data_IF_781506919262
#
_entry.id   IF_781506919262
#
_cell.length_a   1.000
_cell.length_b   1.000
_cell.length_c   1.000
_cell.angle_alpha   90.00
_cell.angle_beta   90.00
_cell.angle_gamma   90.00
#
_symmetry.space_group_name_H-M   'P 1'
#
loop_
_entity.id
_entity.type
_entity.pdbx_description
1 polymer ?
#
# COMPACT_ATOMS: atom_id res chain seq x y z
N UNK A 1 -14.30 -13.41 23.23
CA UNK A 1 -12.94 -12.92 23.34
C UNK A 1 -13.65 -11.60 24.70
N UNK A 2 -12.64 -11.60 25.46
CA UNK A 2 -12.84 -10.25 26.57
C UNK A 2 -11.60 -9.72 26.84
N UNK A 3 -12.27 -8.38 27.49
CA UNK A 3 -11.06 -7.22 27.05
C UNK A 3 -10.89 -7.24 28.56
N UNK A 4 -9.52 -7.28 29.39
CA UNK A 4 -9.26 -6.95 30.35
C UNK A 4 -9.11 -5.66 30.61
N UNK A 5 -10.10 -5.01 31.20
CA UNK A 5 -9.69 -2.96 30.87
C UNK A 5 -9.25 -2.67 32.78
N UNK A 6 -9.13 -3.44 33.75
CA UNK A 6 -8.67 -3.04 35.16
C UNK A 6 -8.82 -4.24 36.21
N UNK A 7 -7.98 -4.91 36.33
CA UNK A 7 -7.54 -6.29 37.08
C UNK A 7 -6.21 -5.61 37.90
N UNK A 8 -6.99 -6.56 39.28
CA UNK A 8 -6.03 -6.27 40.71
C UNK A 8 -4.77 -7.02 40.39
N UNK A 9 -4.97 -7.91 39.25
CA UNK A 9 -3.40 -8.84 38.96
C UNK A 9 -3.15 -8.19 37.47
N UNK A 10 -3.77 -7.10 36.90
CA UNK A 10 -3.39 -7.29 35.77
C UNK A 10 -3.64 -8.25 34.40
N UNK A 11 -3.30 -8.07 33.16
CA UNK A 11 -3.30 -9.06 32.12
C UNK A 11 -2.06 -9.82 32.27
N UNK A 12 -2.05 -10.77 32.08
CA UNK A 12 -1.72 -12.66 31.85
C UNK A 12 -1.13 -12.42 30.01
N UNK A 13 -0.15 -13.05 29.96
CA UNK A 13 0.50 -13.57 28.73
C UNK A 13 0.67 -14.85 28.57
N UNK A 14 0.39 -15.42 27.39
CA UNK A 14 0.36 -17.28 27.22
C UNK A 14 -0.59 -17.87 27.78
N UNK A 15 -0.67 -19.17 28.23
CA UNK A 15 -1.55 -20.03 28.07
C UNK A 15 -1.90 -20.51 29.34
N UNK A 16 -2.56 -20.40 30.05
CA UNK A 16 -3.42 -20.93 31.55
C UNK A 16 -4.55 -21.56 31.05
N UNK A 17 -4.34 -23.10 31.29
CA UNK A 17 -5.08 -23.62 31.41
C UNK A 17 -5.95 -23.54 30.01
N UNK A 18 -7.14 -23.37 30.31
CA UNK A 18 -8.42 -23.81 29.04
C UNK A 18 -8.28 -21.80 28.23
N UNK A 19 -7.57 -20.69 28.69
CA UNK A 19 -6.96 -19.86 28.50
C UNK A 19 -5.61 -18.87 27.66
N UNK A 20 -6.06 -18.49 27.08
CA UNK A 20 -5.03 -17.61 26.34
C UNK A 20 -4.93 -16.29 26.71
N UNK A 21 -3.79 -15.62 27.17
CA UNK A 21 -3.98 -14.07 27.45
C UNK A 21 -3.01 -13.70 26.50
N UNK A 22 -3.46 -12.30 25.85
CA UNK A 22 -2.18 -11.73 24.96
C UNK A 22 -2.66 -10.19 25.46
N UNK A 23 -1.05 -9.19 25.33
CA UNK A 23 -1.31 -8.15 25.08
C UNK A 23 -1.41 -7.56 23.67
N UNK A 24 -2.29 -7.05 23.78
CA UNK A 24 -2.91 -6.69 21.55
C UNK A 24 -3.30 -4.33 21.94
N UNK A 25 -2.52 -4.40 20.78
CA UNK A 25 -3.18 -2.85 20.50
C UNK A 25 -3.31 -1.57 22.05
N UNK A 26 -2.88 -1.94 22.70
CA UNK A 26 -2.89 -1.23 24.37
C UNK A 26 -4.04 -1.98 24.91
N UNK A 27 -4.43 -2.94 25.60
CA UNK A 27 -5.44 -3.77 25.74
C UNK A 27 -4.96 -4.91 26.15
N UNK A 28 -5.25 -5.68 27.11
CA UNK A 28 -5.18 -6.93 27.77
C UNK A 28 -6.32 -7.73 27.43
N UNK A 29 -6.52 -8.68 26.49
CA UNK A 29 -7.00 -9.65 25.78
C UNK A 29 -7.37 -10.86 26.24
N UNK A 30 -8.55 -11.67 26.37
CA UNK A 30 -8.46 -13.11 26.91
C UNK A 30 -9.09 -13.40 25.98
N UNK A 31 -8.54 -14.80 25.77
CA UNK A 31 -9.50 -15.69 25.00
C UNK A 31 -9.40 -17.00 25.02
N UNK A 32 -10.73 -18.03 24.89
CA UNK A 32 -10.82 -19.41 24.77
C UNK A 32 -9.37 -19.99 24.09
N UNK A 33 -9.16 -21.53 24.39
CA UNK A 33 -8.57 -21.94 23.90
C UNK A 33 -9.18 -22.35 22.20
N UNK A 34 -8.44 -22.29 21.05
CA UNK A 34 -9.11 -22.76 19.14
C UNK A 34 -9.39 -24.08 19.84
N UNK A 35 -11.03 -24.33 19.70
CA UNK A 35 -11.28 -25.82 19.36
C UNK A 35 -10.80 -25.86 17.58
N UNK A 36 -9.71 -27.34 17.80
CA UNK A 36 -9.57 -27.56 16.02
C UNK A 36 -11.09 -28.37 15.67
N UNK A 37 -11.50 -27.81 14.42
CA UNK A 37 -12.41 -28.27 13.51
C UNK A 37 -11.65 -29.32 12.50
N UNK A 38 -12.79 -29.96 12.19
CA UNK A 38 -11.79 -30.96 10.54
C UNK A 38 -12.99 -30.71 9.98
N UNK A 39 -14.08 -29.76 9.89
CA UNK A 39 -15.10 -29.49 8.74
C UNK A 39 -14.05 -29.09 7.49
N UNK A 40 -14.25 -29.58 6.29
CA UNK A 40 -13.48 -28.81 5.03
C UNK A 40 -13.97 -27.49 4.89
N UNK A 41 -13.08 -26.53 4.19
CA UNK A 41 -13.56 -25.17 4.07
C UNK A 41 -14.38 -24.81 2.91
N UNK A 42 -15.43 -24.07 3.39
CA UNK A 42 -16.79 -24.15 2.06
C UNK A 42 -16.15 -23.18 0.96
N UNK A 43 -16.38 -23.37 -0.01
CA UNK A 43 -15.91 -22.72 -1.42
C UNK A 43 -15.48 -21.32 -1.37
N UNK A 44 -16.61 -20.63 -0.89
CA UNK A 44 -16.92 -19.11 -0.01
C UNK A 44 -15.37 -19.11 0.71
N UNK A 45 -14.78 -19.76 1.76
CA UNK A 45 -13.82 -19.57 2.33
C UNK A 45 -12.45 -19.78 1.79
N UNK A 46 -12.37 -20.71 1.04
CA UNK A 46 -11.46 -21.05 -0.13
C UNK A 46 -11.38 -19.74 -1.09
N UNK A 47 -11.89 -19.10 -1.72
CA UNK A 47 -12.28 -18.23 -2.69
C UNK A 47 -11.50 -16.64 -1.39
N UNK A 48 -11.70 -16.57 -0.34
CA UNK A 48 -11.37 -15.48 0.53
C UNK A 48 -10.10 -15.71 1.12
N UNK A 49 -9.79 -17.01 1.13
CA UNK A 49 -7.94 -17.36 0.91
C UNK A 49 -7.59 -17.07 0.06
N UNK A 50 -7.51 -17.30 -1.36
CA UNK A 50 -7.15 -17.20 -2.55
C UNK A 50 -6.94 -15.20 -2.74
N UNK A 51 -7.71 -14.57 -2.07
CA UNK A 51 -7.96 -13.23 -2.23
C UNK A 51 -7.25 -12.85 -1.42
N UNK A 52 -7.07 -13.24 -0.45
CA UNK A 52 -6.47 -12.63 1.19
C UNK A 52 -4.91 -12.95 0.33
N UNK A 53 -4.29 -14.22 0.32
CA UNK A 53 -3.49 -14.46 -0.27
C UNK A 53 -2.49 -14.14 -1.65
N UNK A 54 -3.14 -13.53 -2.47
CA UNK A 54 -3.16 -12.91 -3.91
C UNK A 54 -2.92 -11.27 -3.56
N UNK A 55 -4.07 -11.01 -2.62
CA UNK A 55 -3.28 -9.29 -2.26
C UNK A 55 -2.09 -9.23 -1.02
N UNK A 56 -2.20 -10.10 0.12
CA UNK A 56 -1.22 -10.17 1.26
C UNK A 56 0.65 -10.22 0.38
N UNK A 57 0.44 -10.96 -0.63
CA UNK A 57 1.57 -11.68 -1.24
C UNK A 57 2.02 -10.23 -2.47
N UNK A 58 1.23 -9.91 -2.94
CA UNK A 58 1.53 -8.56 -3.42
C UNK A 58 2.10 -7.52 -2.95
N UNK A 59 1.03 -6.83 -1.82
CA UNK A 59 1.68 -5.95 -0.89
C UNK A 59 2.47 -5.95 0.16
N UNK A 60 3.12 -7.53 0.15
CA UNK A 60 4.28 -7.89 1.19
C UNK A 60 5.96 -7.37 0.61
N UNK A 61 5.66 -6.98 -0.69
CA UNK A 61 6.82 -6.79 -1.10
C UNK A 61 7.08 -5.11 -1.44
N UNK A 62 5.67 -4.53 -1.12
CA UNK A 62 5.87 -2.83 -1.14
C UNK A 62 5.60 -2.57 0.24
N UNK A 63 6.03 -3.50 1.73
CA UNK A 63 5.68 -3.16 2.90
C UNK A 63 6.11 -2.05 3.23
N UNK A 64 7.50 -1.73 2.85
CA UNK A 64 7.95 -0.47 3.51
C UNK A 64 7.38 0.62 2.77
N UNK A 65 6.56 1.01 2.09
CA UNK A 65 6.08 2.29 1.61
C UNK A 65 5.03 2.19 1.62
N UNK A 66 3.88 1.15 2.22
CA UNK A 66 2.96 0.89 2.61
C UNK A 66 2.87 1.67 4.02
N UNK A 67 3.63 1.25 4.89
CA UNK A 67 3.62 1.76 6.37
C UNK A 67 4.09 3.15 6.14
N UNK A 68 4.79 3.95 5.42
CA UNK A 68 4.90 5.21 5.19
C UNK A 68 3.42 5.52 4.59
N UNK A 69 3.14 5.07 3.78
CA UNK A 69 1.54 5.66 2.93
C UNK A 69 -0.32 5.32 3.09
N UNK A 70 0.30 4.25 4.34
CA UNK A 70 -1.48 4.20 5.16
C UNK A 70 -0.87 4.44 6.86
N UNK A 71 -0.02 4.11 7.27
CA UNK A 71 0.04 4.85 8.93
C UNK A 71 -0.45 6.11 9.45
N UNK A 72 -1.34 7.00 8.69
CA UNK A 72 -1.43 8.05 9.03
C UNK A 72 -2.91 7.83 9.79
N UNK A 73 -3.35 6.39 10.02
CA UNK A 73 -4.41 6.07 10.88
C UNK A 73 -4.44 6.14 12.23
N UNK A 74 -5.66 6.48 13.19
CA UNK A 74 -5.72 5.95 14.38
C UNK A 74 -4.97 5.14 14.78
N UNK A 75 -4.19 4.53 15.51
CA UNK A 75 -3.10 3.54 15.88
C UNK A 75 -3.51 2.27 16.11
N UNK A 76 -4.88 1.62 16.26
CA UNK A 76 -5.65 0.82 16.52
C UNK A 76 -5.90 0.03 15.45
N UNK A 77 -5.22 -0.20 14.19
CA UNK A 77 -5.31 -0.49 12.89
C UNK A 77 -3.99 -0.18 12.33
N UNK A 78 -2.82 -1.33 11.71
CA UNK A 78 -1.95 -1.23 11.22
C UNK A 78 -1.73 -1.04 9.74
N UNK A 79 -1.15 0.05 9.15
CA UNK A 79 -0.68 0.55 7.59
C UNK A 79 -1.09 -0.67 6.72
N UNK A 80 -0.45 -1.63 6.95
CA UNK A 80 -0.76 -3.10 6.21
C UNK A 80 -2.18 -3.88 6.04
N UNK A 81 -2.81 -3.69 7.02
CA UNK A 81 -3.88 -4.36 7.08
C UNK A 81 -5.35 -3.17 6.62
N UNK A 82 -5.01 -1.75 6.59
CA UNK A 82 -6.16 -0.74 5.96
C UNK A 82 -5.38 -1.18 4.27
N UNK A 83 -4.44 -1.69 4.13
CA UNK A 83 -4.35 -1.26 2.63
C UNK A 83 -4.65 -2.93 2.07
N UNK A 84 -4.21 -3.90 2.66
CA UNK A 84 -5.08 -5.05 2.82
C UNK A 84 -6.67 -4.90 2.58
N UNK A 85 -7.26 -4.13 3.45
CA UNK A 85 -8.97 -3.94 3.28
C UNK A 85 -9.11 -3.01 2.44
N UNK A 86 -8.42 -2.42 2.09
CA UNK A 86 -8.88 -1.26 0.55
C UNK A 86 -8.54 -2.12 -0.25
N UNK A 87 -7.70 -2.82 -0.84
CA UNK A 87 -7.32 -3.97 -2.21
C UNK A 87 -8.45 -5.07 -2.19
N UNK A 88 -8.46 -5.41 -0.74
CA UNK A 88 -9.72 -6.74 -1.13
C UNK A 88 -11.01 -6.51 -1.29
N UNK A 89 -11.57 -4.47 -1.29
CA UNK A 89 -12.64 -4.66 -1.52
C UNK A 89 -12.37 -3.80 -2.91
N UNK A 90 -11.67 -2.97 -3.20
CA UNK A 90 -11.67 -1.85 -4.52
C UNK A 90 -10.95 -2.56 -5.79
N UNK A 91 -9.16 -3.66 -5.65
CA UNK A 91 -9.04 -3.71 -6.44
C UNK A 91 -8.77 -5.09 -6.68
N UNK A 92 -9.71 -5.93 -6.43
CA UNK A 92 -9.74 -7.48 -6.67
C UNK A 92 -11.09 -7.37 -7.73
N UNK A 93 -10.66 -8.09 -9.17
CA UNK A 93 -11.28 -8.32 -10.16
C UNK A 93 -11.11 -9.80 -10.39
N UNK A 94 -12.33 -10.17 -11.52
CA UNK A 94 -12.31 -11.43 -11.57
C UNK A 94 -13.49 -12.01 -10.56
N UNK A 95 -13.85 -13.23 -11.36
CA UNK A 95 -14.88 -14.52 -10.39
C UNK A 95 -13.84 -15.53 -10.32
N UNK A 96 -14.40 -16.56 -8.88
CA UNK A 96 -13.88 -18.05 -8.94
C UNK A 96 -13.90 -18.92 -9.92
N UNK A 97 -12.50 -19.35 -10.19
CA UNK A 97 -11.35 -19.33 -9.62
C UNK A 97 -10.56 -18.15 -9.60
N UNK A 98 -10.49 -17.51 -10.81
CA UNK A 98 -9.40 -17.10 -11.36
C UNK A 98 -9.82 -15.22 -10.79
N UNK A 99 -8.88 -15.02 -9.71
CA UNK A 99 -9.04 -13.94 -9.56
C UNK A 99 -7.81 -12.99 -9.91
N UNK A 100 -7.98 -11.85 -10.57
CA UNK A 100 -6.64 -10.88 -10.29
C UNK A 100 -6.72 -9.47 -9.95
N UNK A 101 -5.62 -8.60 -9.55
CA UNK A 101 -5.37 -7.16 -9.14
C UNK A 101 -6.04 -6.24 -10.38
N UNK A 102 -6.73 -5.52 -10.12
CA UNK A 102 -6.74 -4.57 -11.05
C UNK A 102 -5.78 -3.39 -10.09
N UNK A 103 -4.68 -3.18 -11.59
CA UNK A 103 -3.59 -2.22 -11.33
C UNK A 103 -4.47 -0.71 -11.25
N UNK A 104 -5.52 -0.63 -12.16
CA UNK A 104 -6.07 1.08 -11.64
C UNK A 104 -6.27 1.09 -10.66
N UNK A 105 -6.79 0.59 -9.74
CA UNK A 105 -7.08 0.81 -8.56
C UNK A 105 -5.74 0.37 -7.43
N UNK A 106 -4.75 0.26 -7.65
CA UNK A 106 -3.92 -0.32 -6.88
C UNK A 106 -3.70 1.52 -6.02
N UNK A 107 -3.59 1.15 -4.87
CA UNK A 107 -3.58 2.76 -3.79
C UNK A 107 -2.36 2.00 -3.15
N UNK A 108 -1.11 2.68 -3.19
CA UNK A 108 0.26 2.37 -2.22
C UNK A 108 0.57 3.67 -1.19
N UNK A 109 -0.36 4.56 -1.33
CA UNK A 109 -0.27 5.92 0.05
C UNK A 109 -1.88 6.52 -0.10
N UNK A 110 -2.49 6.45 0.67
CA UNK A 110 -3.49 7.16 1.04
C UNK A 110 -3.52 8.12 2.61
N UNK A 111 -3.72 9.25 2.06
CA UNK A 111 -3.64 10.71 2.80
C UNK A 111 -4.50 12.04 2.01
N UNK A 112 -3.94 12.82 2.60
CA UNK A 112 -4.83 14.37 2.81
C UNK A 112 -4.03 15.26 2.13
N UNK A 113 -2.83 14.98 1.64
CA UNK A 113 -1.71 16.21 1.03
C UNK A 113 -2.16 15.89 -0.76
N UNK A 114 -2.15 17.17 -1.80
CA UNK A 114 -2.81 17.29 -2.70
C UNK A 114 -2.01 16.70 -3.44
N UNK A 115 -2.61 15.82 -4.74
CA UNK A 115 -2.02 15.66 -5.61
C UNK A 115 -1.19 16.83 -6.70
N UNK A 116 -0.45 16.57 -8.03
CA UNK A 116 -0.19 17.22 -8.10
C UNK A 116 -1.07 17.26 -9.74
N UNK A 117 -1.26 18.34 -10.61
CA UNK A 117 -1.93 18.54 -11.48
C UNK A 117 -1.21 18.11 -12.82
N UNK A 118 -2.11 17.77 -13.70
CA UNK A 118 -1.54 17.58 -15.29
C UNK A 118 -0.17 16.34 -15.13
N UNK A 119 -0.37 15.20 -14.02
CA UNK A 119 0.47 14.74 -14.40
C UNK A 119 0.67 13.81 -15.52
N UNK A 120 1.57 13.79 -16.61
CA UNK A 120 2.40 13.18 -17.27
C UNK A 120 3.59 11.97 -17.15
N UNK A 121 2.95 11.32 -18.53
CA UNK A 121 4.62 10.70 -18.26
C UNK A 121 5.15 10.12 -19.85
N UNK A 122 6.05 10.48 -19.97
CA UNK A 122 6.71 10.44 -21.41
C UNK A 122 7.88 9.24 -21.70
N UNK A 123 8.07 8.29 -22.37
CA UNK A 123 8.80 7.48 -22.55
C UNK A 123 10.31 8.30 -23.79
N UNK A 124 11.02 8.74 -23.66
CA UNK A 124 11.88 9.42 -24.39
C UNK A 124 13.02 8.68 -24.92
N UNK A 125 13.47 8.14 -24.52
CA UNK A 125 14.75 7.17 -24.56
C UNK A 125 14.53 5.98 -24.02
N UNK A 126 15.53 4.73 -24.63
CA UNK A 126 15.06 3.58 -24.31
C UNK A 126 15.42 3.14 -22.38
N UNK A 127 14.87 2.26 -21.73
CA UNK A 127 14.57 2.47 -20.69
C UNK A 127 14.64 3.43 -19.59
N UNK A 128 13.99 4.45 -19.96
CA UNK A 128 13.74 5.65 -19.01
C UNK A 128 12.78 6.37 -19.55
N UNK A 129 11.95 6.79 -18.47
CA UNK A 129 10.56 7.38 -18.07
C UNK A 129 10.97 8.51 -17.13
N UNK A 130 10.40 9.89 -17.82
CA UNK A 130 10.10 11.16 -18.00
C UNK A 130 9.00 11.36 -17.00
N UNK A 131 8.79 11.69 -15.94
CA UNK A 131 7.48 11.76 -15.56
C UNK A 131 7.26 13.65 -15.47
N UNK A 132 6.48 14.08 -15.80
CA UNK A 132 5.73 15.39 -15.55
C UNK A 132 4.89 16.23 -14.49
N UNK A 133 5.24 16.86 -13.86
CA UNK A 133 3.72 17.56 -13.39
C UNK A 133 3.82 19.02 -13.75
N UNK A 134 2.55 19.33 -12.93
CA UNK A 134 1.97 20.62 -13.02
C UNK A 134 2.08 21.35 -11.22
N UNK A 135 2.85 22.48 -10.76
CA UNK A 135 2.83 23.02 -9.84
C UNK A 135 1.79 24.78 -9.82
N UNK A 136 0.14 24.52 -10.66
CA UNK A 136 -0.37 25.42 -10.72
C UNK A 136 -1.15 26.22 -9.59
N UNK A 137 -1.25 25.65 -8.52
CA UNK A 137 -1.70 25.97 -7.39
C UNK A 137 -0.85 26.74 -6.70
N UNK A 138 -1.10 27.47 -5.47
CA UNK A 138 -0.17 27.68 -4.61
C UNK A 138 0.07 27.14 -3.18
N UNK A 139 1.40 27.01 -2.60
CA UNK A 139 1.24 26.49 -1.53
C UNK A 139 0.53 27.13 -0.33
N UNK A 140 0.46 26.04 0.63
CA UNK A 140 -0.94 25.97 1.45
C UNK A 140 -0.71 24.73 2.55
N UNK A 141 -1.45 24.42 3.70
CA UNK A 141 -1.27 23.68 4.46
C UNK A 141 -1.63 22.24 4.10
N UNK A 142 -1.86 21.72 2.68
CA UNK A 142 -1.67 20.47 2.34
C UNK A 142 -0.90 20.51 1.11
N UNK A 143 0.01 21.36 1.20
CA UNK A 143 0.60 21.57 -0.48
C UNK A 143 1.95 22.36 -0.08
N UNK A 144 3.30 21.97 -0.24
CA UNK A 144 4.76 22.56 0.01
C UNK A 144 5.40 22.08 -1.04
N UNK A 145 6.20 23.25 -2.05
CA UNK A 145 7.08 23.52 -2.56
C UNK A 145 8.15 22.34 -2.61
N UNK A 146 8.18 21.72 -1.55
CA UNK A 146 9.50 20.95 -0.66
C UNK A 146 8.75 19.42 -0.66
N UNK A 147 8.28 19.24 -0.78
CA UNK A 147 6.99 17.95 -0.78
C UNK A 147 7.77 17.02 -2.04
N UNK A 148 8.24 15.42 -1.43
CA UNK A 148 8.78 15.48 -2.51
C UNK A 148 7.79 14.11 -3.33
N UNK A 149 7.85 14.23 -4.67
CA UNK A 149 7.45 12.81 -5.62
C UNK A 149 8.23 11.37 -4.76
N UNK A 150 6.98 10.47 -4.91
CA UNK A 150 7.68 8.98 -4.93
C UNK A 150 7.02 8.08 -5.69
N UNK A 151 8.22 7.97 -6.74
CA UNK A 151 7.69 6.98 -8.35
C UNK A 151 7.57 5.53 -7.28
N UNK A 152 6.81 4.93 -8.48
CA UNK A 152 6.37 3.45 -8.39
C UNK A 152 6.24 3.06 -9.73
N UNK A 153 6.99 2.41 -10.20
CA UNK A 153 6.54 1.23 -11.48
C UNK A 153 6.56 0.06 -11.16
N UNK A 154 5.39 -0.59 -11.45
CA UNK A 154 5.01 -2.28 -11.57
C UNK A 154 5.35 -2.84 -13.01
N UNK A 155 5.96 -3.92 -13.20
CA UNK A 155 6.07 -5.00 -14.68
C UNK A 155 4.77 -6.31 -14.11
N UNK A 156 4.30 -6.23 -14.62
CA UNK A 156 3.33 -7.60 -14.23
C UNK A 156 3.68 -8.97 -14.90
N UNK A 157 4.31 -8.68 -16.30
CA UNK A 157 5.36 -9.82 -16.51
C UNK A 157 6.27 -10.56 -15.46
N UNK A 158 7.10 -9.86 -15.20
CA UNK A 158 8.54 -9.83 -13.97
C UNK A 158 7.97 -10.17 -12.61
N UNK A 159 6.84 -9.21 -12.27
CA UNK A 159 6.34 -9.63 -11.04
C UNK A 159 6.97 -8.59 -10.20
N UNK A 160 7.75 -7.60 -10.94
CA UNK A 160 8.63 -6.59 -9.77
C UNK A 160 8.12 -5.38 -9.70
N UNK A 161 8.62 -4.65 -8.54
CA UNK A 161 8.64 -3.36 -8.42
C UNK A 161 9.59 -2.49 -8.61
N UNK A 162 9.96 -0.99 -9.24
CA UNK A 162 10.46 -0.23 -9.27
C UNK A 162 10.35 0.65 -8.66
N UNK A 163 10.68 0.94 -7.20
CA UNK A 163 9.90 2.17 -6.01
C UNK A 163 11.32 3.01 -6.20
N UNK A 164 10.70 4.48 -5.87
CA UNK A 164 11.53 5.38 -5.39
C UNK A 164 11.25 6.45 -4.80
N UNK A 165 11.40 5.89 -3.36
CA UNK A 165 10.83 7.25 -2.21
C UNK A 165 11.71 8.71 -2.76
N UNK A 166 11.02 9.66 -2.37
CA UNK A 166 12.03 11.31 -2.21
C UNK A 166 12.77 11.30 -3.80
N UNK A 167 12.04 10.77 -4.84
CA UNK A 167 12.96 11.04 -6.03
C UNK A 167 12.89 12.15 -6.28
N UNK A 168 11.95 13.12 -6.15
CA UNK A 168 12.34 14.82 -6.91
C UNK A 168 11.17 15.78 -6.12
N UNK A 169 12.03 16.86 -5.55
CA UNK A 169 10.63 17.85 -4.89
C UNK A 169 9.96 18.20 -5.82
N UNK A 170 8.60 18.80 -5.33
CA UNK A 170 7.19 19.09 -6.09
C UNK A 170 8.19 20.46 -7.11
N UNK A 171 8.63 20.99 -6.74
CA UNK A 171 9.36 22.01 -7.39
C UNK A 171 10.20 21.88 -9.02
N UNK A 172 10.61 20.75 -8.99
CA UNK A 172 11.44 20.17 -9.83
C UNK A 172 10.47 19.96 -10.66
N UNK A 173 9.17 19.80 -11.22
CA UNK A 173 8.49 19.82 -12.05
C UNK A 173 8.32 18.40 -12.71
N UNK A 174 9.56 17.38 -12.63
CA UNK A 174 9.81 16.09 -13.25
C UNK A 174 11.05 15.60 -12.50
N UNK A 175 11.00 14.17 -12.82
CA UNK A 175 11.61 13.17 -12.75
C UNK A 175 11.73 12.12 -13.92
N UNK A 176 13.14 11.87 -13.84
CA UNK A 176 13.62 10.66 -14.64
C UNK A 176 14.17 9.72 -14.27
N UNK A 177 13.44 8.40 -14.20
CA UNK A 177 13.37 7.05 -13.98
C UNK A 177 14.18 6.43 -14.93
N UNK A 178 15.85 5.79 -14.31
CA UNK A 178 16.32 5.25 -15.49
C UNK A 178 15.52 3.54 -15.10
N UNK A 179 15.27 2.76 -15.75
CA UNK A 179 14.87 1.38 -15.43
C UNK A 179 15.98 0.23 -15.55
N UNK A 180 16.29 -0.56 -15.34
CA UNK A 180 17.07 -1.98 -15.72
C UNK A 180 16.60 -1.96 -17.00
N UNK A 181 17.98 -2.11 -17.82
CA UNK A 181 17.89 -2.69 -19.36
C UNK A 181 16.65 -4.10 -19.89
N UNK A 182 16.63 -4.83 -18.25
CA UNK A 182 15.87 -5.97 -18.67
C UNK A 182 14.48 -5.76 -19.12
N UNK A 183 14.18 -4.13 -18.59
CA UNK A 183 12.47 -4.23 -18.59
C UNK A 183 12.43 -3.43 -20.22
N UNK A 184 13.19 -3.42 -21.10
CA UNK A 184 12.97 -3.13 -22.55
C UNK A 184 12.16 -4.18 -23.15
N UNK A 185 10.86 -3.65 -23.71
CA UNK A 185 9.48 -3.93 -24.13
C UNK A 185 8.82 -4.57 -23.44
N UNK A 186 8.41 -4.89 -22.09
CA UNK A 186 7.85 -5.09 -21.19
C UNK A 186 6.95 -4.11 -20.96
N UNK A 187 5.31 -4.26 -20.13
CA UNK A 187 4.94 -3.58 -19.83
C UNK A 187 5.00 -3.21 -18.51
N UNK A 188 4.69 -1.56 -18.77
CA UNK A 188 4.55 -1.24 -17.20
C UNK A 188 3.77 -0.32 -16.48
N UNK A 189 3.22 -0.59 -15.43
CA UNK A 189 1.96 0.68 -14.36
C UNK A 189 2.99 1.74 -13.91
N UNK A 190 2.25 2.51 -14.63
CA UNK A 190 3.12 3.78 -13.47
C UNK A 190 2.63 4.34 -12.61
N UNK A 191 2.88 4.68 -11.02
CA UNK A 191 2.48 5.22 -9.98
C UNK A 191 3.08 6.71 -9.26
N UNK A 192 2.67 7.73 -9.39
CA UNK A 192 3.16 8.70 -8.69
C UNK A 192 2.21 8.77 -7.25
N UNK A 193 3.02 9.17 -6.38
CA UNK A 193 2.15 9.89 -5.04
C UNK A 193 3.19 11.17 -4.37
N UNK A 194 3.04 11.76 -3.75
CA UNK A 194 4.04 13.29 -3.22
C UNK A 194 3.49 12.62 -1.28
N UNK A 195 4.98 13.24 -0.57
CA UNK A 195 5.03 12.99 0.56
C UNK A 195 5.62 14.15 1.30
N UNK A 196 5.33 14.96 2.42
CA UNK A 196 5.39 16.23 3.04
C UNK A 196 6.95 16.15 4.04
N UNK A 197 8.15 16.84 3.41
CA UNK A 197 8.92 16.62 4.09
C UNK A 197 8.86 17.74 5.61
N UNK A 198 7.73 18.17 5.71
CA UNK A 198 7.97 19.43 6.74
C UNK A 198 6.85 18.69 7.38
N UNK A 199 5.65 17.62 7.16
CA UNK A 199 5.06 17.45 7.91
C UNK A 199 5.38 15.52 8.06
N UNK A 200 5.75 15.02 8.87
CA UNK A 200 5.90 13.39 8.57
C UNK A 200 4.33 12.98 8.76
N UNK A 201 4.58 12.17 8.17
CA UNK A 201 3.28 11.19 7.57
C UNK A 201 2.66 11.72 6.91
N UNK A 202 2.54 12.91 6.67
CA UNK A 202 1.55 13.76 5.65
C UNK A 202 2.12 13.49 4.35
N UNK A 203 1.03 12.50 3.34
CA UNK A 203 1.00 11.72 2.02
C UNK A 203 -0.23 12.12 1.58
N UNK A 204 0.07 12.12 0.20
CA UNK A 204 -1.58 12.21 -0.97
C UNK A 204 -1.75 10.88 -1.17
N UNK A 205 -2.82 10.82 -1.79
CA UNK A 205 -3.58 9.59 -2.78
C UNK A 205 -2.37 8.89 -3.49
N UNK A 206 -2.03 7.93 -4.12
CA UNK A 206 -1.23 7.20 -4.78
C UNK A 206 -2.50 7.65 -6.43
N UNK A 207 -1.77 8.45 -7.58
CA UNK A 207 -2.35 8.44 -8.65
C UNK A 207 -1.67 7.60 -9.89
N UNK A 208 -2.70 7.16 -10.02
CA UNK A 208 -2.25 5.43 -11.17
C UNK A 208 -2.29 6.65 -12.87
N UNK A 209 -1.28 6.69 -13.24
CA UNK A 209 -0.92 7.38 -14.19
C UNK A 209 -0.97 6.60 -15.85
N UNK A 210 -0.78 5.34 -15.91
CA UNK A 210 -1.31 4.73 -16.79
C UNK A 210 -0.64 3.67 -17.16
N UNK A 211 -0.27 2.97 -18.29
CA UNK A 211 -0.04 2.10 -18.98
C UNK A 211 0.87 1.80 -19.88
N UNK A 212 2.35 1.75 -19.83
CA UNK A 212 3.62 2.35 -20.87
C UNK A 212 4.49 0.82 -21.14
N UNK A 213 4.58 0.46 -22.43
CA UNK A 213 5.56 0.10 -23.10
C UNK A 213 6.70 1.00 -22.69
N UNK A 214 8.02 -0.01 -22.34
CA UNK A 214 9.34 0.53 -21.97
C UNK A 214 10.12 0.17 -23.13
N UNK A 215 10.36 1.21 -23.87
CA UNK A 215 11.35 1.20 -25.54
C UNK A 215 12.62 0.82 -25.04
#
# INVERSE_FOLDING_TARGET
MGIIRQGILGGFRNKTGSVVGAYWRNRDVIRGLPRVSNKPATQAQINQRFKFGLVTGFLARLSSFIDLGFGSGNGSVSAMNEAVSYHLREAITGAAPNFSIDYSKLKINKGKLLLANGIEVAITVAARIDFSWLNTVPDGKYKDATDRANVVVYNPAKNSFVTLPGAAARSALGYNLLLPADYSGDEVHCYISFSSVIHKKLVSDTFYVGEFIVL
#
